data_IF_399600361278
#
_entry.id   IF_399600361278
#
_cell.length_a   1.000
_cell.length_b   1.000
_cell.length_c   1.000
_cell.angle_alpha   90.00
_cell.angle_beta   90.00
_cell.angle_gamma   90.00
#
_symmetry.space_group_name_H-M   'P 1'
#
loop_
_entity.id
_entity.type
_entity.pdbx_description
1 polymer ?
#
# COMPACT_ATOMS: atom_id res chain seq x y z
N UNK A 1 14.12 -0.44 0.96
CA UNK A 1 13.98 -0.98 -0.79
C UNK A 1 14.92 -2.13 -1.01
N UNK A 2 15.89 -1.20 -1.94
CA UNK A 2 17.02 -2.22 -2.58
C UNK A 2 17.36 -3.03 -1.41
N UNK A 3 17.91 -3.03 -0.25
CA UNK A 3 18.39 -4.44 0.66
C UNK A 3 17.51 -5.34 0.56
N UNK A 4 16.26 -4.73 0.43
CA UNK A 4 14.66 -5.64 0.49
C UNK A 4 14.54 -6.00 -0.98
N UNK A 5 14.65 -5.85 -1.79
CA UNK A 5 14.86 -6.11 -3.43
C UNK A 5 15.96 -7.59 -3.52
N UNK A 6 17.29 -6.75 -2.43
CA UNK A 6 18.26 -8.17 -2.74
C UNK A 6 18.17 -9.35 -2.28
N UNK A 7 16.86 -9.42 -1.07
CA UNK A 7 16.28 -10.82 -0.63
C UNK A 7 15.81 -11.87 -1.83
N UNK A 8 14.92 -11.16 -3.11
CA UNK A 8 14.34 -12.16 -3.61
C UNK A 8 15.03 -11.80 -5.12
N UNK A 9 15.72 -11.15 -5.43
CA UNK A 9 16.76 -11.01 -6.73
C UNK A 9 18.17 -11.34 -6.83
N UNK A 10 18.49 -12.28 -6.99
CA UNK A 10 20.12 -12.45 -7.60
C UNK A 10 20.50 -11.84 -8.35
N UNK A 11 20.67 -11.09 -9.69
CA UNK A 11 21.46 -10.67 -10.40
C UNK A 11 20.03 -9.49 -10.95
N UNK A 12 20.53 -8.22 -11.35
CA UNK A 12 19.45 -7.18 -12.28
C UNK A 12 19.40 -5.74 -11.92
N UNK A 13 18.94 -4.90 -12.43
CA UNK A 13 18.91 -3.65 -12.05
C UNK A 13 17.73 -3.49 -10.99
N UNK A 14 18.04 -2.59 -10.34
CA UNK A 14 17.15 -2.28 -9.17
C UNK A 14 16.51 -0.98 -9.14
N UNK A 15 17.49 -0.17 -9.43
CA UNK A 15 16.97 1.60 -9.14
C UNK A 15 17.79 2.17 -9.94
N UNK A 16 17.45 2.84 -10.75
CA UNK A 16 18.84 4.71 -11.12
C UNK A 16 18.25 5.74 -10.35
N UNK A 17 19.01 6.27 -10.39
CA UNK A 17 18.96 7.74 -9.47
C UNK A 17 19.60 8.36 -10.36
N UNK A 18 18.43 9.39 -11.52
CA UNK A 18 19.00 10.54 -12.48
C UNK A 18 18.63 11.80 -11.70
N UNK A 19 19.91 12.67 -11.01
CA UNK A 19 19.83 13.91 -11.04
C UNK A 19 19.73 14.89 -12.02
N UNK A 20 19.27 15.89 -11.32
CA UNK A 20 18.39 16.81 -12.13
C UNK A 20 19.66 17.71 -13.31
N UNK A 21 19.47 18.28 -14.34
CA UNK A 21 20.28 18.93 -15.17
C UNK A 21 20.93 19.83 -15.17
N UNK A 22 22.31 20.46 -15.03
CA UNK A 22 23.08 21.39 -14.51
C UNK A 22 23.91 20.57 -12.50
N UNK A 23 23.84 19.17 -12.31
CA UNK A 23 24.07 18.52 -11.31
C UNK A 23 25.40 18.15 -11.48
N UNK A 24 26.78 18.29 -10.97
CA UNK A 24 28.06 17.53 -11.35
C UNK A 24 27.72 15.88 -10.74
N UNK A 25 26.91 15.35 -10.12
CA UNK A 25 26.50 13.86 -10.16
C UNK A 25 26.16 13.23 -11.45
N UNK A 26 26.50 12.36 -11.75
CA UNK A 26 26.47 11.38 -12.81
C UNK A 26 25.81 10.31 -12.21
N UNK A 27 24.95 9.71 -12.72
CA UNK A 27 23.55 8.60 -12.76
C UNK A 27 23.65 7.70 -11.88
N UNK A 28 23.57 7.16 -11.24
CA UNK A 28 23.92 5.41 -10.14
C UNK A 28 22.86 4.92 -10.61
N UNK A 29 23.67 3.90 -11.13
CA UNK A 29 22.46 2.47 -11.33
C UNK A 29 22.85 1.87 -9.99
N UNK A 30 21.68 1.25 -9.38
CA UNK A 30 21.98 0.05 -7.97
C UNK A 30 21.51 -0.93 -9.13
N UNK A 31 22.43 -2.45 -8.60
CA UNK A 31 21.97 -3.78 -8.71
C UNK A 31 22.00 -4.87 -7.74
N UNK A 32 21.24 -5.70 -7.75
CA UNK A 32 21.35 -6.70 -7.11
C UNK A 32 22.64 -7.17 -6.67
N UNK A 33 22.74 -7.50 -5.49
CA UNK A 33 23.65 -8.54 -5.27
C UNK A 33 23.63 -9.73 -5.53
N UNK A 34 24.27 -10.97 -5.72
CA UNK A 34 24.20 -12.15 -5.57
C UNK A 34 24.10 -12.74 -4.43
N UNK A 35 23.27 -14.08 -4.36
CA UNK A 35 22.66 -14.61 -2.95
C UNK A 35 21.64 -14.38 -2.07
N UNK A 36 20.18 -13.90 -2.53
CA UNK A 36 19.19 -13.83 -2.96
C UNK A 36 18.64 -15.14 -1.61
N UNK A 37 17.93 -14.72 -0.71
CA UNK A 37 17.76 -15.59 0.72
C UNK A 37 16.59 -16.19 0.34
N UNK A 38 15.12 -15.84 -0.39
CA UNK A 38 13.84 -16.28 -0.55
C UNK A 38 14.32 -17.38 -1.96
N UNK A 39 13.73 -18.27 -2.06
CA UNK A 39 13.82 -19.26 -3.36
C UNK A 39 13.23 -18.59 -4.55
N UNK A 40 14.06 -18.64 -5.85
CA UNK A 40 13.46 -18.03 -6.88
C UNK A 40 12.47 -18.49 -7.66
N UNK A 41 11.89 -20.08 -7.24
CA UNK A 41 10.32 -20.39 -7.54
C UNK A 41 9.45 -20.19 -6.62
N UNK A 42 9.58 -19.68 -5.44
CA UNK A 42 9.00 -19.48 -4.27
C UNK A 42 7.88 -17.98 -4.92
N UNK A 43 6.46 -18.34 -5.66
CA UNK A 43 5.60 -17.43 -6.26
C UNK A 43 5.50 -16.18 -5.05
N UNK A 44 5.46 -15.12 -5.61
CA UNK A 44 5.50 -13.85 -5.25
C UNK A 44 4.55 -12.69 -5.82
N UNK A 45 3.31 -12.47 -4.52
CA UNK A 45 2.42 -11.39 -4.98
C UNK A 45 2.76 -10.07 -4.36
N UNK A 46 2.73 -8.76 -4.48
CA UNK A 46 2.48 -7.13 -4.32
C UNK A 46 1.15 -7.20 -4.13
N UNK A 47 1.23 -6.88 -3.22
CA UNK A 47 -0.67 -5.89 -2.94
C UNK A 47 -0.22 -4.87 -2.59
N UNK A 48 -0.69 -3.51 -4.05
CA UNK A 48 -0.36 -2.01 -3.56
C UNK A 48 -1.54 -1.50 -4.07
N UNK A 49 -1.38 0.23 -3.29
CA UNK A 49 -2.63 0.88 -3.96
C UNK A 49 -2.60 2.19 -3.88
N UNK A 50 -3.08 3.54 -4.38
CA UNK A 50 -2.98 4.57 -4.22
C UNK A 50 -2.20 5.46 -3.14
N UNK A 51 -1.98 4.79 -2.02
CA UNK A 51 -1.03 4.82 -0.78
C UNK A 51 0.34 4.50 -0.33
N UNK A 52 0.67 3.41 -1.93
CA UNK A 52 1.87 3.21 -1.96
C UNK A 52 2.79 3.98 -2.79
N UNK A 53 3.79 4.56 -1.85
CA UNK A 53 4.87 5.65 -2.60
C UNK A 53 6.12 5.88 -1.88
N UNK A 54 7.10 6.45 -2.82
CA UNK A 54 8.32 6.19 -2.47
C UNK A 54 9.37 5.05 -2.60
N UNK A 55 9.30 4.75 -1.39
CA UNK A 55 10.30 3.51 -1.18
C UNK A 55 9.77 2.24 -1.52
N UNK A 56 8.36 2.30 -1.15
CA UNK A 56 7.30 1.15 -1.74
C UNK A 56 7.05 1.05 -3.12
N UNK A 57 7.30 2.30 -3.75
CA UNK A 57 7.37 2.07 -5.05
C UNK A 57 8.50 1.51 -5.81
N UNK A 58 9.57 2.27 -5.41
CA UNK A 58 10.79 1.40 -5.58
C UNK A 58 11.16 -0.03 -5.24
N UNK A 59 10.71 -0.27 -4.51
CA UNK A 59 10.56 -2.05 -4.14
C UNK A 59 9.66 -2.68 -5.00
N UNK A 60 8.42 -2.03 -5.61
CA UNK A 60 7.36 -2.77 -6.49
C UNK A 60 7.89 -3.02 -7.30
N UNK A 61 8.43 -1.70 -8.29
CA UNK A 61 9.12 -1.75 -9.22
C UNK A 61 10.15 -2.80 -9.45
N UNK A 62 11.51 -2.51 -9.04
CA UNK A 62 12.22 -3.77 -8.91
C UNK A 62 11.97 -5.29 -8.90
N UNK A 63 10.85 -5.64 -8.05
CA UNK A 63 10.08 -6.77 -8.02
C UNK A 63 9.58 -7.27 -9.50
N UNK A 64 8.96 -6.09 -9.65
CA UNK A 64 8.04 -6.25 -10.72
C UNK A 64 8.56 -6.13 -12.40
N UNK A 65 9.35 -5.09 -12.66
CA UNK A 65 10.16 -5.17 -13.88
C UNK A 65 11.62 -6.36 -14.06
N UNK A 66 11.77 -6.85 -12.79
CA UNK A 66 12.87 -8.00 -13.34
C UNK A 66 12.10 -9.32 -12.74
N UNK A 67 11.11 -9.26 -13.11
CA UNK A 67 9.66 -10.72 -13.50
C UNK A 67 9.84 -11.38 -12.12
N UNK A 68 10.03 -10.94 -10.74
CA UNK A 68 9.95 -12.15 -9.48
C UNK A 68 8.97 -11.56 -8.54
N UNK A 69 7.95 -10.51 -9.05
CA UNK A 69 6.57 -10.98 -8.02
C UNK A 69 5.55 -10.24 -9.42
N UNK A 70 4.24 -10.48 -9.11
CA UNK A 70 3.62 -10.08 -9.23
C UNK A 70 2.50 -9.17 -9.01
N UNK A 71 2.08 -8.00 -9.30
CA UNK A 71 1.48 -6.94 -8.52
C UNK A 71 0.46 -7.08 -8.84
N UNK A 72 -0.54 -7.15 -7.84
CA UNK A 72 -2.05 -6.69 -7.53
C UNK A 72 -2.51 -6.04 -6.50
N UNK A 73 -3.50 -5.09 -7.61
CA UNK A 73 -4.18 -3.67 -6.57
C UNK A 73 -4.24 -2.93 -7.61
N UNK A 74 -4.35 -1.84 -7.23
CA UNK A 74 -4.64 -0.29 -7.71
C UNK A 74 -3.03 0.57 -8.23
N UNK A 75 -3.07 1.51 -9.18
CA UNK A 75 -2.04 2.24 -9.39
C UNK A 75 -1.39 3.21 -8.36
N UNK A 76 -0.35 3.02 -7.68
CA UNK A 76 0.50 3.42 -7.03
C UNK A 76 0.71 4.92 -7.48
N UNK A 77 1.53 5.61 -5.93
CA UNK A 77 1.29 7.03 -5.93
C UNK A 77 1.71 8.24 -7.24
N UNK A 78 3.19 7.49 -7.20
CA UNK A 78 3.70 8.04 -8.48
C UNK A 78 4.78 9.46 -7.59
N UNK A 79 5.24 9.18 -6.43
CA UNK A 79 6.53 9.99 -5.48
C UNK A 79 7.74 9.18 -5.87
N UNK A 80 8.01 9.72 -7.04
CA UNK A 80 9.33 9.06 -7.85
C UNK A 80 11.00 10.25 -7.72
N UNK A 81 10.34 11.64 -6.30
CA UNK A 81 11.42 12.43 -6.65
C UNK A 81 12.14 12.08 -5.30
N UNK A 82 13.58 12.29 -5.13
CA UNK A 82 14.28 12.50 -4.22
C UNK A 82 14.21 14.54 -3.63
N UNK A 83 13.76 14.64 -2.11
CA UNK A 83 14.18 15.96 -1.79
C UNK A 83 15.20 16.42 -0.57
N UNK A 84 16.14 17.54 -0.63
CA UNK A 84 16.47 17.89 0.40
C UNK A 84 16.46 18.79 1.41
N UNK A 85 16.47 19.14 1.97
CA UNK A 85 15.83 20.30 3.26
C UNK A 85 17.21 21.10 3.51
N UNK A 86 17.42 22.03 3.43
CA UNK A 86 18.98 22.75 3.53
C UNK A 86 18.46 24.19 4.55
N UNK A 87 18.84 24.00 5.80
CA UNK A 87 18.51 25.35 7.17
C UNK A 87 19.40 26.46 6.27
N UNK A 88 18.57 27.89 5.93
CA UNK A 88 18.91 28.99 5.37
C UNK A 88 18.56 30.14 6.48
N UNK A 89 19.60 31.27 6.70
CA UNK A 89 19.02 31.86 8.02
C UNK A 89 18.20 31.36 8.95
N UNK A 90 17.20 31.73 9.54
CA UNK A 90 16.01 31.44 10.69
C UNK A 90 14.85 30.50 9.66
N UNK A 91 15.28 29.93 8.59
CA UNK A 91 14.40 28.84 8.18
C UNK A 91 14.94 27.79 7.10
N UNK A 92 14.39 27.25 6.49
CA UNK A 92 14.96 26.12 5.55
C UNK A 92 14.00 26.51 4.20
N UNK A 93 15.00 25.69 3.57
CA UNK A 93 14.37 25.40 1.77
C UNK A 93 14.26 23.69 1.94
N UNK A 94 13.13 23.48 0.62
CA UNK A 94 13.12 22.06 0.20
C UNK A 94 12.96 22.27 -0.88
N UNK A 95 14.09 21.01 -1.64
CA UNK A 95 14.30 21.21 -2.66
C UNK A 95 14.05 19.61 -3.97
N UNK A 96 13.53 19.56 -5.26
CA UNK A 96 14.09 18.34 -5.19
C UNK A 96 15.60 18.56 -6.26
N UNK A 97 15.85 17.58 -5.95
CA UNK A 97 17.54 17.17 -6.92
C UNK A 97 17.99 15.86 -7.79
N UNK A 98 17.25 15.33 -7.40
CA UNK A 98 17.05 14.05 -8.44
C UNK A 98 15.51 13.09 -8.56
N UNK A 99 15.60 12.09 -9.21
CA UNK A 99 14.31 11.32 -10.18
C UNK A 99 14.84 9.85 -9.33
N UNK A 100 13.44 9.00 -9.33
CA UNK A 100 14.25 7.74 -9.25
C UNK A 100 13.70 7.10 -10.60
N UNK A 101 14.33 6.32 -11.02
CA UNK A 101 13.94 5.57 -12.16
C UNK A 101 14.16 4.12 -12.16
N UNK A 102 13.01 3.29 -12.86
CA UNK A 102 12.79 1.64 -12.48
C UNK A 102 13.98 1.37 -13.16
N UNK A 103 13.82 -0.25 -12.82
CA UNK A 103 14.92 -0.92 -13.24
C UNK A 103 14.65 -0.63 -14.89
N UNK A 104 13.90 -0.71 -15.31
CA UNK A 104 13.68 -0.59 -17.01
C UNK A 104 14.25 1.19 -17.65
N UNK A 105 14.30 1.78 -16.76
CA UNK A 105 14.89 3.26 -16.68
C UNK A 105 13.10 3.84 -16.96
N UNK A 106 12.04 3.53 -16.63
CA UNK A 106 11.10 4.55 -16.37
C UNK A 106 10.84 5.80 -15.43
N UNK A 107 10.80 6.38 -15.49
CA UNK A 107 10.71 8.02 -14.47
C UNK A 107 9.00 8.00 -13.83
N UNK A 108 8.69 7.28 -12.56
CA UNK A 108 7.55 7.01 -12.10
C UNK A 108 7.10 8.37 -11.33
N UNK A 109 7.87 9.18 -11.32
CA UNK A 109 7.20 11.05 -11.02
C UNK A 109 6.20 11.03 -11.79
N UNK A 110 4.68 11.22 -10.56
CA UNK A 110 3.45 11.57 -11.82
C UNK A 110 2.60 10.51 -12.20
N UNK A 111 3.05 9.06 -11.96
CA UNK A 111 3.16 8.51 -13.06
C UNK A 111 2.62 7.28 -12.51
N UNK A 112 3.21 6.75 -11.04
CA UNK A 112 3.49 5.82 -10.69
C UNK A 112 3.51 4.69 -11.26
N UNK A 113 3.00 3.35 -10.60
CA UNK A 113 3.48 2.22 -11.13
C UNK A 113 2.33 1.34 -10.51
N UNK A 114 1.99 0.96 -12.59
CA UNK A 114 0.80 0.26 -12.89
C UNK A 114 0.30 -1.24 -12.34
N UNK A 115 -0.75 -1.80 -11.54
CA UNK A 115 -1.02 -3.34 -11.52
C UNK A 115 -0.48 -4.13 -12.42
N UNK A 116 0.37 -5.31 -12.25
CA UNK A 116 -0.40 -6.62 -13.21
C UNK A 116 -1.87 -7.06 -13.84
N UNK A 117 -2.40 -6.92 -12.24
CA UNK A 117 -3.71 -7.78 -12.28
C UNK A 117 -4.61 -6.15 -11.61
N UNK A 118 -5.62 -5.54 -11.76
CA UNK A 118 -6.40 -4.35 -11.47
C UNK A 118 -7.30 -4.97 -10.08
N UNK A 119 -7.15 -4.11 -9.20
CA UNK A 119 -8.42 -4.42 -8.10
C UNK A 119 -8.73 -2.72 -7.59
N UNK A 120 -9.52 -2.41 -8.29
CA UNK A 120 -9.96 -0.88 -8.67
C UNK A 120 -9.69 0.13 -6.83
N UNK A 121 -9.25 1.06 -6.24
CA UNK A 121 -9.23 1.55 -5.58
C UNK A 121 -11.08 1.68 -5.51
N UNK A 122 -11.41 1.73 -3.93
CA UNK A 122 -12.58 2.40 -3.44
C UNK A 122 -12.32 3.78 -3.43
N UNK A 123 -13.55 4.73 -4.30
CA UNK A 123 -12.98 6.03 -4.03
C UNK A 123 -14.42 6.61 -3.18
N UNK A 124 -14.25 7.78 -2.52
CA UNK A 124 -15.51 8.15 -1.92
C UNK A 124 -15.68 9.66 -1.73
N UNK A 125 -16.98 10.27 -2.06
CA UNK A 125 -17.26 11.54 -2.20
C UNK A 125 -16.21 12.69 -0.73
N UNK A 126 -15.86 13.60 -0.88
CA UNK A 126 -15.90 14.56 -0.45
C UNK A 126 -16.92 14.42 0.87
N UNK A 127 -18.10 14.84 0.57
CA UNK A 127 -19.05 14.15 1.59
C UNK A 127 -19.24 13.34 2.63
N UNK A 128 -18.82 11.96 1.69
CA UNK A 128 -18.71 10.81 2.76
C UNK A 128 -17.69 10.64 3.40
N UNK A 129 -16.20 11.26 3.11
CA UNK A 129 -15.16 11.43 3.89
C UNK A 129 -15.49 12.45 5.13
N UNK A 130 -16.52 13.71 4.61
CA UNK A 130 -17.04 14.20 5.95
C UNK A 130 -17.88 14.13 6.82
N UNK A 131 -18.67 12.93 6.20
CA UNK A 131 -19.45 11.75 7.26
C UNK A 131 -18.46 11.21 7.70
N UNK A 132 -18.02 10.78 7.69
CA UNK A 132 -16.73 10.06 8.17
C UNK A 132 -16.06 10.65 9.18
N UNK A 133 -15.31 11.92 8.87
CA UNK A 133 -14.64 12.61 9.99
C UNK A 133 -15.97 12.40 11.37
N UNK A 134 -16.81 13.16 10.99
CA UNK A 134 -17.84 13.32 11.95
C UNK A 134 -17.92 12.08 12.32
N UNK A 135 -18.45 10.88 11.87
CA UNK A 135 -19.01 9.52 12.75
C UNK A 135 -18.29 8.73 13.37
N UNK A 136 -16.37 9.02 13.04
CA UNK A 136 -15.27 8.72 14.13
C UNK A 136 -14.92 9.17 15.54
N UNK A 137 -15.55 10.36 15.50
CA UNK A 137 -15.30 10.89 16.43
C UNK A 137 -16.45 11.20 17.72
N UNK A 138 -17.51 9.98 17.70
CA UNK A 138 -18.46 9.71 18.41
C UNK A 138 -18.28 8.26 18.96
N UNK A 139 -18.87 7.64 19.40
CA UNK A 139 -18.54 6.47 20.82
C UNK A 139 -19.59 5.54 20.17
N UNK A 140 -20.14 5.54 19.27
CA UNK A 140 -21.01 4.90 18.26
C UNK A 140 -20.44 3.66 17.92
N UNK A 141 -19.40 3.50 17.39
CA UNK A 141 -18.38 2.29 17.33
C UNK A 141 -18.04 1.28 18.78
N UNK A 142 -18.04 1.82 19.72
CA UNK A 142 -17.26 1.41 20.87
C UNK A 142 -19.03 1.26 21.80
N UNK A 143 -19.75 1.68 21.68
CA UNK A 143 -21.06 1.53 22.48
C UNK A 143 -21.38 0.31 21.78
N UNK A 144 -21.78 0.12 20.45
CA UNK A 144 -22.11 -1.03 19.71
C UNK A 144 -21.10 -2.58 19.94
N UNK A 145 -20.23 -2.35 19.91
CA UNK A 145 -19.34 -3.17 20.23
C UNK A 145 -19.11 -3.55 21.74
N UNK A 146 -19.51 -2.85 22.65
CA UNK A 146 -19.59 -3.10 24.12
C UNK A 146 -20.82 -3.72 24.53
N UNK A 147 -22.24 -3.57 23.54
CA UNK A 147 -23.42 -4.23 23.50
C UNK A 147 -23.62 -5.54 23.26
N UNK A 148 -22.64 -5.54 21.86
CA UNK A 148 -22.76 -6.43 20.96
C UNK A 148 -21.74 -7.22 21.01
N UNK A 149 -20.62 -7.86 22.09
CA UNK A 149 -19.12 -7.90 22.21
C UNK A 149 -19.14 -9.28 22.01
N UNK A 150 -20.09 -10.07 20.80
CA UNK A 150 -19.55 -11.13 20.19
C UNK A 150 -19.17 -10.76 18.78
N UNK A 151 -17.68 -11.23 18.10
CA UNK A 151 -17.10 -10.78 16.89
C UNK A 151 -18.11 -11.75 16.27
N UNK A 152 -19.17 -11.25 15.11
CA UNK A 152 -19.05 -11.82 14.41
C UNK A 152 -19.96 -11.06 12.93
N UNK A 153 -19.53 -12.05 11.53
CA UNK A 153 -20.40 -11.44 10.41
C UNK A 153 -21.44 -10.70 10.74
N UNK A 154 -22.75 -11.03 11.32
CA UNK A 154 -23.99 -10.72 11.27
C UNK A 154 -23.91 -9.16 12.42
N UNK A 155 -23.35 -9.06 13.27
CA UNK A 155 -22.86 -7.80 14.30
C UNK A 155 -22.37 -7.08 13.09
N UNK A 156 -21.42 -7.50 12.38
CA UNK A 156 -20.78 -5.99 11.61
C UNK A 156 -21.86 -5.45 10.53
N UNK A 157 -22.46 -6.63 9.80
CA UNK A 157 -24.12 -6.21 8.77
C UNK A 157 -25.00 -4.92 9.56
N UNK A 158 -25.11 -6.14 11.20
CA UNK A 158 -26.04 -4.76 11.80
C UNK A 158 -26.05 -3.48 12.01
N UNK A 159 -24.66 -3.55 12.47
CA UNK A 159 -24.27 -2.21 12.64
C UNK A 159 -23.79 -1.25 11.88
N UNK A 160 -23.64 -1.71 10.33
CA UNK A 160 -23.74 -1.15 8.99
C UNK A 160 -25.09 -0.70 8.78
N UNK A 161 -26.05 -1.84 9.09
CA UNK A 161 -27.32 -1.22 8.57
C UNK A 161 -28.31 0.20 9.62
N UNK A 162 -27.75 -0.32 10.99
CA UNK A 162 -28.20 0.65 12.19
C UNK A 162 -27.42 2.07 12.14
N UNK A 163 -26.33 2.48 10.97
CA UNK A 163 -26.13 3.34 10.58
C UNK A 163 -26.00 4.00 9.48
N UNK A 164 -26.77 3.68 8.52
CA UNK A 164 -27.26 3.58 7.22
C UNK A 164 -27.29 5.16 6.84
N UNK A 165 -28.16 5.52 7.51
CA UNK A 165 -28.40 7.29 7.68
C UNK A 165 -27.51 7.96 8.06
N UNK A 166 -26.10 7.53 8.65
CA UNK A 166 -24.77 8.34 8.66
C UNK A 166 -24.29 9.72 7.94
N UNK A 167 -24.64 8.98 6.33
CA UNK A 167 -23.88 9.27 5.19
C UNK A 167 -22.62 9.03 5.08
N UNK A 168 -22.52 7.90 6.08
CA UNK A 168 -20.82 6.60 6.07
C UNK A 168 -21.10 5.76 5.05
N UNK A 169 -20.47 5.67 4.03
CA UNK A 169 -20.38 3.76 3.05
C UNK A 169 -20.69 2.95 4.29
N UNK A 170 -21.48 2.24 3.36
CA UNK A 170 -21.39 0.78 4.57
C UNK A 170 -20.53 -0.36 4.26
N UNK A 171 -19.56 0.29 3.40
CA UNK A 171 -17.89 -0.75 3.60
C UNK A 171 -17.03 -0.25 4.76
N UNK A 172 -17.02 1.09 4.77
CA UNK A 172 -16.59 2.16 5.96
C UNK A 172 -16.67 1.63 7.26
N UNK A 173 -18.32 1.65 7.28
CA UNK A 173 -18.97 1.10 8.99
C UNK A 173 -18.14 -0.09 9.19
N UNK A 174 -18.58 -0.85 8.66
CA UNK A 174 -17.76 -2.17 8.53
C UNK A 174 -16.85 -2.50 8.67
N UNK A 175 -15.74 -1.93 8.72
CA UNK A 175 -14.48 -1.81 8.67
C UNK A 175 -13.99 -1.31 9.95
N UNK A 176 -14.69 -0.46 10.39
CA UNK A 176 -14.53 0.23 11.43
C UNK A 176 -15.10 -0.78 12.56
N UNK A 177 -16.64 -1.07 12.66
CA UNK A 177 -16.96 -1.92 13.43
C UNK A 177 -16.09 -3.20 13.77
N UNK A 178 -15.81 -3.99 13.07
CA UNK A 178 -14.50 -4.76 12.50
C UNK A 178 -13.45 -4.74 13.40
N UNK A 179 -12.91 -3.11 13.02
CA UNK A 179 -11.36 -3.19 13.77
C UNK A 179 -11.73 -2.84 15.15
N UNK A 180 -12.64 -2.58 15.75
CA UNK A 180 -12.79 -2.46 16.95
C UNK A 180 -13.39 -3.58 17.76
N UNK A 181 -13.78 -4.55 16.90
CA UNK A 181 -14.17 -5.97 17.62
C UNK A 181 -12.72 -6.84 17.53
N UNK A 182 -11.66 -6.48 16.88
CA UNK A 182 -10.39 -7.10 16.67
C UNK A 182 -9.37 -6.27 17.49
N UNK A 183 -9.48 -4.93 17.70
CA UNK A 183 -8.88 -4.23 18.59
C UNK A 183 -9.55 -5.05 19.95
N UNK A 184 -10.28 -5.13 20.46
CA UNK A 184 -10.98 -5.76 21.48
C UNK A 184 -10.44 -7.33 22.06
N UNK A 185 -10.02 -8.29 20.78
CA UNK A 185 -9.66 -9.37 20.92
C UNK A 185 -8.32 -9.57 21.65
N UNK A 186 -7.78 -10.36 22.57
CA UNK A 186 -7.00 -11.05 22.96
C UNK A 186 -6.19 -11.22 21.49
N UNK A 187 -4.64 -11.07 21.30
CA UNK A 187 -4.13 -10.67 20.83
C UNK A 187 -3.43 -12.00 19.73
N UNK A 188 -3.74 -13.40 20.14
CA UNK A 188 -3.46 -14.66 20.10
C UNK A 188 -5.26 -15.07 18.89
N UNK A 189 -5.88 -14.61 19.35
CA UNK A 189 -7.32 -14.54 18.74
C UNK A 189 -7.78 -14.18 17.39
N UNK A 190 -7.01 -13.09 17.51
CA UNK A 190 -7.03 -11.75 16.43
C UNK A 190 -6.96 -12.69 14.70
N UNK A 191 -8.00 -12.70 13.90
CA UNK A 191 -7.59 -12.74 12.50
C UNK A 191 -5.76 -12.50 12.24
N UNK A 192 -5.02 -13.31 11.44
CA UNK A 192 -4.01 -13.09 10.24
C UNK A 192 -4.08 -12.27 9.61
N UNK A 193 -5.21 -12.58 8.78
CA UNK A 193 -5.85 -12.17 7.62
C UNK A 193 -7.34 -11.98 7.34
N UNK A 194 -7.59 -10.83 6.39
CA UNK A 194 -9.12 -10.68 6.40
C UNK A 194 -9.34 -10.93 5.02
N UNK A 195 -9.75 -12.55 4.84
CA UNK A 195 -10.54 -12.56 4.02
C UNK A 195 -11.87 -12.68 3.04
N UNK A 196 -12.71 -11.84 4.07
CA UNK A 196 -13.83 -11.21 3.87
C UNK A 196 -14.01 -9.62 3.00
N UNK A 197 -13.31 -9.01 3.71
CA UNK A 197 -12.76 -7.26 3.23
C UNK A 197 -11.77 -6.83 2.52
N UNK A 198 -10.74 -7.76 2.41
CA UNK A 198 -9.67 -7.66 1.32
C UNK A 198 -9.68 -7.97 0.14
N UNK A 199 -10.54 -7.06 -0.73
CA UNK A 199 -10.70 -7.59 -2.38
C UNK A 199 -8.97 -7.92 -2.53
N UNK A 200 -8.02 -7.29 -2.23
CA UNK A 200 -6.85 -7.57 -3.44
C UNK A 200 -5.90 -8.33 -2.65
N UNK A 201 -6.16 -9.21 -1.71
CA UNK A 201 -5.94 -10.38 -0.43
C UNK A 201 -6.69 -11.44 -1.51
N UNK A 202 -7.89 -11.43 -1.49
CA UNK A 202 -8.59 -12.35 -1.77
C UNK A 202 -8.26 -12.42 -3.33
N UNK A 203 -7.75 -11.70 -4.36
CA UNK A 203 -7.57 -11.78 -5.36
C UNK A 203 -6.24 -12.08 -5.96
N UNK A 204 -5.10 -11.96 -5.11
CA UNK A 204 -4.06 -12.93 -4.60
C UNK A 204 -4.32 -14.30 -4.40
N UNK A 205 -5.41 -14.67 -3.51
CA UNK A 205 -5.07 -16.05 -3.45
C UNK A 205 -5.96 -16.86 -4.18
N UNK A 206 -6.35 -16.34 -5.40
CA UNK A 206 -7.22 -16.86 -6.63
C UNK A 206 -6.29 -17.21 -7.57
N UNK A 207 -5.20 -15.71 -7.52
CA UNK A 207 -4.23 -15.75 -8.67
C UNK A 207 -3.62 -17.15 -8.41
N UNK A 208 -2.67 -17.62 -7.07
CA UNK A 208 -2.10 -18.85 -6.34
C UNK A 208 -2.90 -19.90 -7.20
N UNK A 209 -4.39 -19.54 -6.60
CA UNK A 209 -5.15 -21.19 -6.85
C UNK A 209 -4.88 -21.49 -8.47
N UNK A 210 -4.65 -20.47 -9.36
CA UNK A 210 -4.51 -20.94 -10.88
C UNK A 210 -3.30 -21.56 -11.22
N UNK A 211 -2.59 -21.85 -10.37
CA UNK A 211 -0.88 -22.73 -10.43
C UNK A 211 0.34 -21.59 -10.72
N UNK A 212 -0.17 -20.83 -10.68
CA UNK A 212 1.26 -19.47 -10.82
C UNK A 212 1.70 -18.83 -9.40
#
# INVERSE_FOLDING_TARGET
ALQIADFFIDDGPLLTIEFKEGSKNQPIRYIANEGSIVPQDLPIVILANGGTASSSEILTAALKENGRATVIGSKTFGKGIMQNVIAVLDGFIQFTYAHYLTPLDNDIHKVGIEPDILVEDIEYTKEEMASYAKFVNTSAVKDYVEKNSTYSIENIEQFAKENADSNVPATILKLLVRNEYIYMMDYEDRPIVDTTYDEQLNRALQYFEQGK
#
